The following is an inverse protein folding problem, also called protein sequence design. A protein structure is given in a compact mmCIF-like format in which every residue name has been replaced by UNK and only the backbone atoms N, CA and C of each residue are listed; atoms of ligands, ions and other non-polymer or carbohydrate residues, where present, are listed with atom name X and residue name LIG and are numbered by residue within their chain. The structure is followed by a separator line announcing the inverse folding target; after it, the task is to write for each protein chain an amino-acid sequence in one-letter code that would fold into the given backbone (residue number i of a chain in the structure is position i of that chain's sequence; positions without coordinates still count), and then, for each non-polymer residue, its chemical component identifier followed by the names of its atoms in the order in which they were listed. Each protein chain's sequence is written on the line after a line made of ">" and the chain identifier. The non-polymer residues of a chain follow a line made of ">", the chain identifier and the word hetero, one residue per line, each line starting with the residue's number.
data_IF_113096582542
#
_entry.id   IF_113096582542
#
_cell.length_a   1.000
_cell.length_b   1.000
_cell.length_c   1.000
_cell.angle_alpha   90.00
_cell.angle_beta   90.00
_cell.angle_gamma   90.00
#
_symmetry.space_group_name_H-M   'P 1'
#
loop_
_entity.id
_entity.type
_entity.pdbx_description
1 polymer ?
#
# COMPACT_ATOMS: atom_id res chain seq x y z
N UNK A 1 53.55 11.25 -57.02
CA UNK A 1 52.63 11.43 -57.61
C UNK A 1 51.28 10.37 -56.74
N UNK A 2 51.10 10.10 -55.69
CA UNK A 2 50.35 9.44 -54.98
C UNK A 2 49.23 10.22 -54.01
N UNK A 3 48.63 11.39 -54.56
CA UNK A 3 47.72 12.06 -53.62
C UNK A 3 46.46 11.67 -53.65
N UNK A 4 45.77 10.80 -55.23
CA UNK A 4 44.85 10.25 -55.73
C UNK A 4 44.54 8.98 -54.12
N UNK A 5 45.20 8.56 -53.80
CA UNK A 5 44.72 7.48 -52.23
C UNK A 5 44.63 7.93 -51.29
N UNK A 6 44.60 9.91 -50.88
CA UNK A 6 44.59 10.13 -49.38
C UNK A 6 43.26 11.03 -49.21
N UNK A 7 42.73 11.36 -50.45
CA UNK A 7 41.89 11.76 -50.58
C UNK A 7 40.19 11.13 -49.89
N UNK A 8 39.97 9.63 -50.79
CA UNK A 8 39.34 8.72 -50.21
C UNK A 8 39.16 8.73 -48.59
N UNK A 9 40.39 8.28 -48.41
CA UNK A 9 40.57 8.08 -46.67
C UNK A 9 40.29 9.23 -45.96
N UNK A 10 40.87 10.36 -46.52
CA UNK A 10 40.12 11.19 -45.47
C UNK A 10 38.42 11.83 -45.11
N UNK A 11 37.82 11.42 -46.49
CA UNK A 11 36.19 11.83 -46.48
C UNK A 11 35.74 10.46 -45.58
N UNK A 12 35.95 9.31 -45.36
CA UNK A 12 35.58 7.97 -44.78
C UNK A 12 35.90 8.31 -43.47
N UNK A 13 37.44 9.08 -43.05
CA UNK A 13 37.33 9.63 -41.48
C UNK A 13 36.39 10.80 -41.17
N UNK A 14 36.20 11.38 -42.13
CA UNK A 14 35.64 12.59 -41.66
C UNK A 14 33.82 11.99 -41.61
N UNK A 15 33.09 11.04 -42.36
CA UNK A 15 31.88 10.24 -42.69
C UNK A 15 31.59 9.61 -40.96
N UNK A 16 32.75 8.82 -40.70
CA UNK A 16 33.27 8.18 -39.57
C UNK A 16 32.74 9.23 -38.13
N UNK A 17 33.73 10.08 -37.84
CA UNK A 17 33.38 11.20 -37.01
C UNK A 17 32.33 11.71 -36.75
N UNK A 18 31.77 12.44 -38.28
CA UNK A 18 30.13 12.63 -38.15
C UNK A 18 29.23 11.29 -37.32
N UNK A 19 29.23 10.32 -37.79
CA UNK A 19 28.43 9.22 -37.60
C UNK A 19 28.74 8.90 -36.13
N UNK A 20 29.98 8.80 -35.51
CA UNK A 20 30.19 8.49 -34.13
C UNK A 20 29.74 9.89 -33.19
N UNK A 21 29.90 10.69 -33.67
CA UNK A 21 29.56 12.31 -32.97
C UNK A 21 27.89 12.16 -32.68
N UNK A 22 27.14 11.73 -34.16
CA UNK A 22 25.62 11.52 -34.14
C UNK A 22 25.20 10.67 -32.30
N UNK A 23 25.56 9.12 -32.78
CA UNK A 23 25.88 8.35 -31.85
C UNK A 23 26.30 8.66 -30.48
N UNK A 24 27.13 9.52 -30.37
CA UNK A 24 28.09 10.13 -28.88
C UNK A 24 26.33 11.26 -28.24
N UNK A 25 25.92 11.99 -29.54
CA UNK A 25 24.87 12.57 -28.66
C UNK A 25 23.61 12.10 -28.56
N UNK A 26 23.41 11.13 -29.41
CA UNK A 26 21.43 10.24 -29.21
C UNK A 26 22.21 9.16 -27.87
N UNK A 27 23.61 8.75 -27.16
CA UNK A 27 23.67 7.86 -26.26
C UNK A 27 23.80 8.74 -24.88
N UNK A 28 23.95 9.97 -25.54
CA UNK A 28 24.15 10.85 -23.93
C UNK A 28 23.02 11.68 -23.81
N UNK A 29 22.23 12.18 -24.70
CA UNK A 29 21.06 13.44 -24.24
C UNK A 29 19.79 12.75 -24.70
N UNK A 30 19.65 11.96 -25.80
CA UNK A 30 18.23 11.32 -25.76
C UNK A 30 17.80 10.24 -24.79
N UNK A 31 18.63 9.42 -24.85
CA UNK A 31 18.60 8.26 -24.40
C UNK A 31 18.39 8.14 -22.85
N UNK A 32 19.08 9.18 -21.54
CA UNK A 32 18.54 9.15 -20.90
C UNK A 32 17.23 10.05 -20.27
N UNK A 33 16.95 11.03 -21.18
CA UNK A 33 15.78 11.86 -21.40
C UNK A 33 14.55 10.98 -21.44
N UNK A 34 14.42 9.44 -22.40
CA UNK A 34 13.58 8.72 -22.65
C UNK A 34 13.21 7.92 -21.76
N UNK A 35 14.51 7.29 -20.82
CA UNK A 35 14.59 6.65 -19.48
C UNK A 35 13.72 7.40 -18.19
N UNK A 36 14.05 8.35 -18.41
CA UNK A 36 13.43 9.15 -17.04
C UNK A 36 11.95 9.66 -17.43
N UNK A 37 11.51 9.96 -18.56
CA UNK A 37 9.91 10.03 -18.84
C UNK A 37 9.34 8.86 -19.18
N UNK A 38 10.05 7.96 -19.14
CA UNK A 38 9.38 6.55 -18.80
C UNK A 38 9.33 6.15 -17.42
N UNK A 39 10.26 6.56 -16.74
CA UNK A 39 10.12 6.23 -15.08
C UNK A 39 9.24 7.33 -14.77
N UNK A 40 9.11 8.30 -15.01
CA UNK A 40 7.95 9.82 -14.13
C UNK A 40 6.54 8.80 -14.66
N UNK A 41 6.50 8.31 -15.80
CA UNK A 41 5.31 7.57 -16.27
C UNK A 41 5.29 6.21 -15.17
N UNK A 42 5.92 5.84 -15.14
CA UNK A 42 5.74 4.76 -13.98
C UNK A 42 5.50 5.07 -12.68
N UNK A 43 5.86 6.25 -12.02
CA UNK A 43 5.61 6.30 -11.00
C UNK A 43 4.56 6.42 -10.63
N UNK A 44 3.68 7.55 -11.57
CA UNK A 44 2.57 8.07 -11.56
C UNK A 44 1.43 6.97 -11.88
N UNK A 45 1.86 5.77 -12.09
CA UNK A 45 1.00 4.70 -12.43
C UNK A 45 1.07 3.71 -11.04
N UNK A 46 1.69 3.66 -10.29
CA UNK A 46 2.27 2.86 -9.12
C UNK A 46 1.51 3.77 -7.84
N UNK A 47 1.62 5.03 -7.97
CA UNK A 47 0.22 5.99 -7.24
C UNK A 47 -0.58 6.15 -7.36
N UNK A 48 -1.19 5.68 -8.67
CA UNK A 48 -2.38 5.30 -9.12
C UNK A 48 -3.38 4.27 -8.54
N UNK A 49 -2.30 3.17 -8.69
CA UNK A 49 -2.99 1.46 -8.05
C UNK A 49 -2.62 1.64 -6.05
N UNK A 50 -1.91 2.55 -5.59
CA UNK A 50 -1.69 2.66 -4.22
C UNK A 50 -3.25 3.43 -3.89
N UNK A 51 -3.54 4.35 -4.40
CA UNK A 51 -5.04 5.27 -4.45
C UNK A 51 -6.11 4.27 -4.58
N UNK A 52 -6.03 3.49 -5.58
CA UNK A 52 -6.85 2.53 -6.38
C UNK A 52 -7.20 1.43 -4.85
N UNK A 53 -5.98 0.99 -4.34
CA UNK A 53 -6.05 0.15 -2.88
C UNK A 53 -6.41 0.71 -2.03
N UNK A 54 -6.32 1.75 -1.44
CA UNK A 54 -6.51 2.65 -0.46
C UNK A 54 -8.31 2.30 -0.60
N UNK A 55 -8.61 3.11 -1.85
CA UNK A 55 -10.43 3.36 -2.22
C UNK A 55 -11.09 1.57 -1.69
N UNK A 56 -10.39 0.66 -2.33
CA UNK A 56 -10.76 -1.04 -2.51
C UNK A 56 -11.34 -1.38 -1.05
N UNK A 57 -10.27 -0.99 -0.22
CA UNK A 57 -10.11 -1.64 1.29
C UNK A 57 -11.06 -0.82 1.76
N UNK A 58 -10.97 0.53 1.78
CA UNK A 58 -12.59 1.24 2.23
C UNK A 58 -13.54 1.22 2.21
N UNK A 59 -13.54 1.08 0.51
CA UNK A 59 -15.08 0.58 0.46
C UNK A 59 -15.51 -1.36 1.00
N UNK A 60 -14.55 -1.82 0.44
CA UNK A 60 -14.58 -3.54 1.17
C UNK A 60 -14.88 -3.29 2.43
N UNK A 61 -14.33 -2.43 2.99
CA UNK A 61 -14.68 -2.67 4.77
C UNK A 61 -16.23 -1.85 5.07
N UNK A 62 -16.20 -0.86 4.90
CA UNK A 62 -17.44 0.14 5.46
C UNK A 62 -18.61 -0.42 4.63
N UNK A 63 -18.70 -1.37 3.39
CA UNK A 63 -19.87 -1.76 2.54
C UNK A 63 -20.08 -3.39 3.17
N UNK A 64 -19.03 -3.55 3.34
CA UNK A 64 -18.75 -5.66 4.43
C UNK A 64 -18.82 -5.93 3.27
N UNK A 65 -18.22 -5.62 1.99
CA UNK A 65 -18.30 -6.47 0.24
C UNK A 65 -17.71 -7.70 0.45
N UNK A 66 -18.58 -8.53 0.33
CA UNK A 66 -18.14 -10.28 0.27
C UNK A 66 -17.75 -10.61 -1.03
N UNK A 67 -16.52 -10.91 -1.33
CA UNK A 67 -15.86 -11.20 -2.69
C UNK A 67 -14.32 -10.41 -3.19
N UNK A 68 -14.07 -10.56 -4.05
CA UNK A 68 -12.24 -10.27 -4.45
C UNK A 68 -12.36 -9.31 -5.30
N UNK A 69 -11.14 -8.05 -4.85
CA UNK A 69 -11.19 -6.96 -5.67
C UNK A 69 -9.76 -7.28 -5.91
N UNK A 70 -8.88 -6.76 -7.10
CA UNK A 70 -7.72 -7.10 -7.51
C UNK A 70 -7.08 -5.74 -8.37
N UNK A 71 -6.00 -5.03 -7.66
CA UNK A 71 -5.24 -3.98 -8.35
C UNK A 71 -4.23 -4.60 -8.68
N UNK A 72 -3.67 -4.06 -10.12
CA UNK A 72 -2.59 -4.50 -10.47
C UNK A 72 -1.44 -2.97 -10.29
N UNK A 73 -0.57 -3.30 -9.90
CA UNK A 73 0.31 -2.82 -9.69
C UNK A 73 1.91 -2.72 -10.42
N UNK A 74 2.33 -1.94 -11.15
CA UNK A 74 3.19 -1.90 -12.16
C UNK A 74 4.76 -2.29 -11.44
N UNK A 75 5.75 -2.92 -11.38
CA UNK A 75 6.96 -2.87 -10.63
C UNK A 75 7.63 -2.64 -11.71
N UNK A 76 8.33 -2.20 -12.65
CA UNK A 76 9.22 -1.89 -13.32
C UNK A 76 8.61 -1.03 -14.54
N UNK A 77 9.61 0.02 -15.24
CA UNK A 77 9.57 1.12 -15.80
C UNK A 77 10.58 1.29 -16.88
N UNK A 78 10.88 1.62 -18.05
CA UNK A 78 12.14 2.39 -18.70
C UNK A 78 12.03 1.59 -19.94
N UNK A 79 11.12 -0.05 -19.91
CA UNK A 79 11.10 -0.42 -21.31
C UNK A 79 11.05 1.13 -22.32
N UNK A 80 12.06 0.81 -23.32
CA UNK A 80 12.42 1.87 -24.50
C UNK A 80 12.63 0.72 -25.77
N UNK A 81 12.26 1.35 -27.28
CA UNK A 81 12.44 0.30 -28.07
C UNK A 81 13.35 -0.55 -28.53
N UNK A 82 14.36 0.40 -27.87
CA UNK A 82 16.39 0.32 -28.49
C UNK A 82 17.13 -0.43 -26.83
N UNK A 83 16.74 0.01 -25.46
CA UNK A 83 17.31 -0.70 -24.31
C UNK A 83 17.00 -1.53 -23.50
N UNK A 84 17.20 -2.31 -23.16
CA UNK A 84 16.12 -3.86 -22.53
C UNK A 84 16.92 -3.70 -20.77
N UNK A 85 17.49 -2.48 -20.64
CA UNK A 85 17.50 -2.35 -18.84
C UNK A 85 16.20 -1.55 -18.34
N UNK A 86 15.83 -2.25 -17.49
CA UNK A 86 14.30 -2.17 -17.00
C UNK A 86 14.46 -1.85 -15.46
N UNK A 87 13.84 -1.02 -14.88
CA UNK A 87 13.51 -0.59 -13.90
C UNK A 87 13.03 -1.44 -12.60
N UNK A 88 13.09 -2.09 -11.52
CA UNK A 88 12.31 -3.14 -11.19
C UNK A 88 11.82 -2.29 -9.64
N UNK A 89 11.07 -2.96 -8.85
CA UNK A 89 10.16 -2.97 -8.04
C UNK A 89 9.57 -4.18 -7.16
N UNK A 90 9.62 -3.71 -6.06
CA UNK A 90 9.38 -4.32 -4.54
C UNK A 90 8.32 -4.37 -3.88
N UNK A 91 7.39 -5.00 -4.08
CA UNK A 91 5.83 -4.84 -3.48
C UNK A 91 5.75 -6.06 -2.49
N UNK A 92 5.65 -5.93 -1.01
CA UNK A 92 5.65 -6.15 0.62
C UNK A 92 4.73 -6.03 1.35
N UNK A 93 3.75 -7.15 1.56
CA UNK A 93 3.00 -6.60 2.75
C UNK A 93 3.71 -6.96 4.00
N UNK A 94 3.41 -5.96 4.78
CA UNK A 94 4.63 -5.95 6.45
C UNK A 94 3.56 -6.88 7.11
N UNK A 95 3.92 -6.51 8.84
CA UNK A 95 3.29 -7.09 9.86
C UNK A 95 2.13 -6.61 10.19
N UNK A 96 1.40 -7.71 10.57
CA UNK A 96 -0.01 -7.69 11.03
C UNK A 96 0.36 -7.25 12.24
N UNK A 97 0.12 -5.85 12.40
CA UNK A 97 0.11 -4.33 13.44
C UNK A 97 -1.44 -4.75 14.72
N UNK A 98 -1.72 -5.36 15.77
CA UNK A 98 -2.75 -5.77 16.34
C UNK A 98 -3.32 -4.42 16.63
N UNK A 99 -4.76 -4.44 16.71
CA UNK A 99 -5.53 -2.47 16.97
C UNK A 99 -6.67 -3.34 18.01
N UNK A 100 -7.65 -4.02 17.77
CA UNK A 100 -8.46 -4.52 18.92
C UNK A 100 -8.26 -5.57 19.32
N UNK A 101 -8.65 -6.38 20.50
CA UNK A 101 -8.66 -7.90 20.73
C UNK A 101 -10.07 -8.21 21.27
N UNK A 102 -10.44 -8.86 20.82
CA UNK A 102 -12.10 -9.23 21.39
C UNK A 102 -12.02 -10.86 22.50
N UNK A 103 -12.42 -10.66 23.19
CA UNK A 103 -12.70 -11.84 24.32
C UNK A 103 -14.30 -11.77 24.53
N UNK A 104 -14.72 -13.19 24.42
CA UNK A 104 -15.64 -14.05 25.48
C UNK A 104 -15.17 -15.04 25.91
N UNK A 105 -16.23 -15.87 26.94
CA UNK A 105 -15.30 -17.05 27.59
C UNK A 105 -14.80 -17.84 27.24
N UNK A 106 -15.31 -17.78 25.55
CA UNK A 106 -14.61 -19.39 25.24
C UNK A 106 -13.75 -18.97 24.29
N UNK A 107 -13.73 -17.51 23.66
CA UNK A 107 -12.93 -17.58 22.36
C UNK A 107 -12.13 -15.83 22.44
N UNK A 108 -11.03 -15.88 22.01
CA UNK A 108 -10.03 -14.82 21.82
C UNK A 108 -9.77 -14.22 20.46
N UNK A 109 -9.81 -13.34 19.89
CA UNK A 109 -9.67 -13.03 18.25
C UNK A 109 -8.77 -11.96 17.96
N UNK A 110 -8.09 -11.47 17.27
CA UNK A 110 -7.57 -10.35 17.55
C UNK A 110 -7.77 -9.79 15.80
N UNK A 111 -8.26 -8.43 15.72
CA UNK A 111 -8.24 -7.48 14.88
C UNK A 111 -6.74 -7.21 14.33
N UNK A 112 -6.22 -6.90 13.52
CA UNK A 112 -5.08 -6.34 12.96
C UNK A 112 -5.00 -5.83 11.30
N UNK A 113 -4.26 -4.63 11.19
CA UNK A 113 -3.95 -4.04 9.82
C UNK A 113 -2.27 -4.38 9.83
N UNK A 114 -2.39 -4.30 8.34
CA UNK A 114 -1.08 -4.53 7.38
C UNK A 114 -0.61 -3.76 6.85
N UNK A 115 0.57 -2.67 6.67
CA UNK A 115 0.95 -1.81 5.63
C UNK A 115 1.28 -3.02 4.28
N UNK A 116 1.00 -2.03 3.39
CA UNK A 116 1.49 -2.38 1.79
C UNK A 116 2.67 -1.35 1.47
N UNK A 117 3.83 -1.94 1.45
CA UNK A 117 4.59 -1.40 0.53
C UNK A 117 4.88 -1.65 -0.60
N UNK A 118 5.78 -0.26 -1.31
CA UNK A 118 6.59 -0.51 -2.82
C UNK A 118 7.52 -0.20 -2.63
N UNK A 119 8.74 -0.53 -3.17
CA UNK A 119 10.15 0.23 -3.44
C UNK A 119 10.80 0.01 -4.66
N UNK A 120 11.42 0.98 -4.76
CA UNK A 120 11.81 0.59 -6.47
C UNK A 120 13.68 0.01 -6.14
N UNK A 121 13.47 -0.29 -7.48
CA UNK A 121 14.86 -1.34 -7.57
C UNK A 121 15.41 -0.92 -8.68
N UNK A 122 17.07 -0.51 -8.70
CA UNK A 122 17.51 0.08 -9.76
C UNK A 122 16.65 0.77 -10.72
N UNK A 123 16.72 2.57 -10.07
CA UNK A 123 15.77 3.27 -10.72
C UNK A 123 16.66 4.23 -11.44
N UNK A 124 16.52 4.86 -12.73
CA UNK A 124 16.46 5.79 -13.53
C UNK A 124 16.66 7.22 -13.21
N UNK A 125 15.26 7.52 -12.10
CA UNK A 125 15.14 8.81 -12.03
C UNK A 125 15.12 9.32 -10.75
N UNK A 126 14.45 8.85 -9.74
CA UNK A 126 14.00 8.99 -8.20
C UNK A 126 13.76 7.52 -7.43
N UNK A 127 14.27 7.45 -6.53
CA UNK A 127 13.97 6.47 -5.63
C UNK A 127 12.96 6.71 -5.12
N UNK A 128 11.53 6.87 -5.30
CA UNK A 128 10.60 7.37 -4.75
C UNK A 128 9.85 5.93 -5.20
N UNK A 129 9.31 5.72 -3.26
CA UNK A 129 8.49 4.66 -2.78
C UNK A 129 6.87 4.84 -2.69
N UNK A 130 6.43 3.94 -2.25
CA UNK A 130 4.51 3.98 -1.76
C UNK A 130 4.79 2.82 -0.66
N UNK A 131 3.97 3.69 0.21
CA UNK A 131 3.00 3.08 1.68
C UNK A 131 2.25 3.46 1.76
N UNK A 132 1.01 1.85 2.11
CA UNK A 132 -0.11 2.45 2.70
C UNK A 132 0.02 1.90 3.98
N UNK A 133 -0.72 2.86 4.34
CA UNK A 133 -0.51 2.46 5.70
C UNK A 133 -1.78 3.39 6.60
N UNK A 134 -2.79 2.79 7.48
CA UNK A 134 -3.72 3.19 8.41
C UNK A 134 -4.98 3.63 7.62
N UNK A 135 -4.91 3.44 6.07
CA UNK A 135 -5.74 4.12 5.33
C UNK A 135 -5.25 5.41 4.83
N UNK A 136 -3.84 5.54 4.74
CA UNK A 136 -3.45 6.81 4.29
C UNK A 136 -1.94 6.09 3.27
N UNK A 137 -1.77 7.04 1.97
CA UNK A 137 -0.92 7.09 1.06
C UNK A 137 0.26 7.93 1.57
N UNK A 138 1.32 7.26 2.23
CA UNK A 138 2.70 7.86 1.88
C UNK A 138 3.20 7.32 0.51
N UNK A 139 4.35 8.59 0.31
CA UNK A 139 5.63 8.60 -0.39
C UNK A 139 7.16 8.94 0.54
N UNK A 140 7.45 7.41 -0.08
CA UNK A 140 8.74 7.36 0.50
C UNK A 140 10.12 7.96 0.12
N UNK A 141 11.06 8.39 0.29
CA UNK A 141 12.19 8.55 -0.46
C UNK A 141 13.53 8.68 0.82
N UNK A 142 13.89 7.16 0.41
CA UNK A 142 14.79 6.71 1.62
C UNK A 142 14.19 6.88 2.97
N UNK A 143 14.98 7.32 3.93
CA UNK A 143 14.23 7.82 5.16
C UNK A 143 13.23 8.47 5.51
N UNK A 144 12.84 9.11 4.51
CA UNK A 144 11.52 9.94 4.67
C UNK A 144 10.13 9.35 3.97
N UNK A 145 9.92 9.55 5.06
CA UNK A 145 7.61 9.54 4.24
C UNK A 145 7.31 10.60 4.65
N UNK A 146 6.49 10.47 3.79
CA UNK A 146 5.42 12.01 3.68
C UNK A 146 3.95 11.29 2.80
N UNK A 147 3.29 12.02 3.60
CA UNK A 147 1.50 11.62 3.24
C UNK A 147 1.21 12.13 1.33
N UNK A 148 0.68 11.87 0.89
CA UNK A 148 1.00 12.05 -0.74
C UNK A 148 -0.15 13.09 -0.53
N UNK A 149 -1.37 13.13 -0.11
CA UNK A 149 -2.80 14.06 -0.12
C UNK A 149 -2.92 14.90 0.53
N UNK A 150 -1.77 15.33 1.74
CA UNK A 150 -1.66 16.11 2.97
C UNK A 150 -0.83 17.19 2.92
N UNK A 151 -1.00 18.14 3.39
CA UNK A 151 0.24 19.49 3.58
C UNK A 151 0.98 18.78 5.01
N UNK A 152 0.58 17.83 6.05
CA UNK A 152 1.79 17.25 6.46
C UNK A 152 0.76 16.17 7.15
N UNK A 153 1.91 15.65 8.12
CA UNK A 153 1.18 14.53 8.86
C UNK A 153 0.67 14.64 9.89
N UNK A 154 0.04 15.88 10.84
CA UNK A 154 -0.67 16.02 11.54
C UNK A 154 -2.22 16.15 10.80
N UNK A 155 -2.09 16.64 9.45
CA UNK A 155 -3.74 16.50 8.94
C UNK A 155 -3.84 15.04 8.91
N UNK A 156 -3.13 14.14 8.09
CA UNK A 156 -3.17 13.07 7.75
C UNK A 156 -3.98 12.11 8.69
N UNK A 157 -3.09 12.31 10.64
CA UNK A 157 -3.36 11.95 11.26
C UNK A 157 -5.27 11.88 11.78
N UNK A 158 -5.65 13.23 11.16
CA UNK A 158 -6.96 13.69 11.57
C UNK A 158 -7.91 12.34 10.84
N UNK A 159 -7.23 12.31 9.57
CA UNK A 159 -7.90 11.42 8.63
C UNK A 159 -7.96 9.90 8.63
N UNK A 160 -6.94 9.31 9.67
CA UNK A 160 -6.58 7.85 9.51
C UNK A 160 -7.98 7.28 9.34
N UNK A 161 -7.73 5.93 8.70
CA UNK A 161 -8.57 5.63 8.32
C UNK A 161 -9.58 4.52 10.23
N UNK A 162 -10.32 5.22 10.74
CA UNK A 162 -10.93 4.32 12.08
C UNK A 162 -12.05 3.84 12.15
N UNK A 163 -12.81 4.17 10.64
CA UNK A 163 -13.75 3.26 10.89
C UNK A 163 -14.20 1.64 10.61
N UNK A 164 -12.81 1.29 11.10
CA UNK A 164 -12.94 -0.24 11.64
C UNK A 164 -13.74 -0.70 12.58
N UNK A 165 -14.86 -0.23 13.13
CA UNK A 165 -15.40 0.01 14.24
C UNK A 165 -16.78 0.59 13.64
N UNK A 166 -17.90 0.04 13.51
CA UNK A 166 -18.92 0.76 13.38
C UNK A 166 -20.15 -0.41 13.67
N UNK A 167 -21.34 0.54 14.56
CA UNK A 167 -22.80 -0.05 15.09
C UNK A 167 -23.63 0.38 14.36
N UNK A 168 -24.65 -0.44 13.89
CA UNK A 168 -25.32 -0.78 13.42
C UNK A 168 -26.63 -1.47 14.30
N UNK A 169 -27.46 -0.47 14.74
CA UNK A 169 -27.96 -1.18 15.67
C UNK A 169 -28.10 -1.89 16.97
N UNK A 170 -27.74 -3.24 16.65
CA UNK A 170 -27.27 -4.13 17.89
C UNK A 170 -26.42 -5.14 17.55
N UNK A 171 -26.35 -4.72 16.46
CA UNK A 171 -24.49 -4.95 15.77
C UNK A 171 -23.50 -4.75 15.92
N UNK A 172 -22.35 -4.94 16.58
CA UNK A 172 -20.97 -4.40 16.18
C UNK A 172 -19.93 -4.55 15.57
N UNK A 173 -19.78 -3.60 14.39
CA UNK A 173 -19.03 -4.48 13.03
C UNK A 173 -17.30 -4.10 13.57
N UNK A 174 -16.40 -4.94 12.91
CA UNK A 174 -14.89 -4.79 13.35
C UNK A 174 -14.07 -5.46 12.00
N UNK A 175 -13.30 -4.68 11.93
CA UNK A 175 -13.05 -5.10 10.30
C UNK A 175 -11.43 -5.60 10.63
N UNK A 176 -10.94 -6.90 9.99
CA UNK A 176 -9.81 -7.48 10.75
C UNK A 176 -9.25 -7.29 9.02
N UNK A 177 -7.69 -7.13 9.15
CA UNK A 177 -7.48 -6.59 8.12
C UNK A 177 -5.54 -7.98 8.26
N UNK A 178 -6.16 -9.08 7.08
CA UNK A 178 -4.77 -9.97 7.59
C UNK A 178 -4.31 -10.04 5.96
N UNK A 179 -3.16 -10.71 6.26
CA UNK A 179 -2.35 -11.22 5.15
C UNK A 179 -2.26 -12.48 4.64
N UNK A 180 -1.93 -13.09 3.42
CA UNK A 180 -2.28 -14.19 2.74
C UNK A 180 -0.51 -14.72 3.15
N UNK A 181 -0.81 -15.60 2.62
CA UNK A 181 1.22 -16.73 2.24
C UNK A 181 1.91 -15.90 1.26
N UNK A 182 1.24 -15.10 0.44
CA UNK A 182 2.02 -14.49 -0.66
C UNK A 182 2.27 -13.41 -0.23
N UNK A 183 3.48 -12.85 0.36
CA UNK A 183 3.79 -11.66 1.06
C UNK A 183 4.92 -10.39 0.07
N UNK A 184 5.23 -10.85 -0.79
CA UNK A 184 6.23 -10.07 -1.56
C UNK A 184 6.22 -10.21 -2.65
N UNK A 185 6.62 -9.88 -3.33
CA UNK A 185 6.51 -10.08 -5.33
C UNK A 185 7.31 -9.36 -5.77
N UNK A 186 8.84 -9.17 -6.44
CA UNK A 186 9.75 -8.61 -7.03
C UNK A 186 10.17 -8.88 -8.08
N UNK A 187 9.91 -7.69 -9.01
CA UNK A 187 10.59 -7.84 -10.40
C UNK A 187 10.36 -6.30 -11.20
N UNK A 188 10.38 -6.34 -12.67
CA UNK A 188 10.37 -5.46 -13.78
C UNK A 188 8.72 -5.59 -14.20
N UNK A 189 7.58 -6.78 -13.65
CA UNK A 189 6.27 -7.30 -14.32
C UNK A 189 5.56 -6.27 -14.39
N UNK A 190 4.26 -6.82 -13.29
CA UNK A 190 2.83 -6.32 -13.05
C UNK A 190 2.76 -7.07 -11.65
N UNK A 191 2.85 -7.06 -10.79
CA UNK A 191 2.08 -7.63 -9.99
C UNK A 191 0.65 -7.30 -9.39
N UNK A 192 0.07 -8.15 -8.80
CA UNK A 192 -1.51 -7.92 -8.56
C UNK A 192 -1.40 -7.88 -6.51
N UNK A 193 -2.66 -7.04 -6.66
CA UNK A 193 -2.91 -6.88 -4.67
C UNK A 193 -3.97 -7.18 -4.82
N UNK A 194 -4.62 -8.67 -4.44
CA UNK A 194 -5.75 -8.92 -4.40
C UNK A 194 -6.35 -9.00 -2.96
N UNK A 195 -7.52 -8.23 -2.69
CA UNK A 195 -8.28 -8.10 -1.85
C UNK A 195 -9.52 -9.30 -1.60
N UNK A 196 -9.50 -9.83 -0.02
CA UNK A 196 -10.77 -10.90 -0.44
C UNK A 196 -11.56 -10.66 0.70
N UNK A 197 -12.40 -10.12 0.24
CA UNK A 197 -13.58 -9.78 1.52
C UNK A 197 -14.16 -11.34 2.11
N UNK A 198 -14.49 -11.94 3.53
CA UNK A 198 -15.25 -12.53 3.68
C UNK A 198 -15.85 -12.14 5.03
N UNK A 199 -17.37 -12.99 5.54
CA UNK A 199 -17.87 -12.37 6.63
C UNK A 199 -17.43 -13.21 7.76
N UNK A 200 -16.73 -12.97 8.92
CA UNK A 200 -16.18 -13.44 9.68
C UNK A 200 -16.99 -13.83 10.81
N UNK A 201 -16.54 -14.48 12.32
CA UNK A 201 -16.97 -14.99 13.01
C UNK A 201 -18.31 -13.95 13.89
N UNK A 202 -19.03 -14.40 13.91
CA UNK A 202 -19.80 -13.41 14.99
C UNK A 202 -20.13 -13.80 16.44
N UNK A 203 -19.42 -13.07 17.66
CA UNK A 203 -19.64 -12.98 18.56
C UNK A 203 -21.58 -12.49 19.19
N UNK A 204 -21.91 -13.25 19.86
CA UNK A 204 -23.21 -12.81 20.93
C UNK A 204 -23.32 -12.89 21.65
N UNK A 205 -23.33 -11.38 22.57
CA UNK A 205 -23.08 -10.89 23.81
C UNK A 205 -24.53 -11.65 24.59
N UNK A 206 -24.60 -12.15 25.83
CA UNK A 206 -25.32 -12.62 26.88
C UNK A 206 -24.89 -12.10 28.23
N UNK A 207 -25.92 -11.74 28.77
CA UNK A 207 -25.54 -11.18 30.20
C UNK A 207 -24.59 -12.03 31.15
N UNK A 208 -24.72 -13.56 30.39
CA UNK A 208 -23.90 -14.65 31.52
C UNK A 208 -22.70 -14.30 30.87
N UNK A 209 -22.53 -14.06 29.58
CA UNK A 209 -21.40 -14.08 28.61
C UNK A 209 -21.26 -12.98 27.51
N UNK A 210 -20.59 -12.03 28.36
CA UNK A 210 -20.25 -10.41 28.03
C UNK A 210 -18.97 -10.62 26.73
N UNK A 211 -19.08 -9.82 25.92
CA UNK A 211 -18.27 -9.73 25.05
C UNK A 211 -17.35 -8.33 25.36
N UNK A 212 -16.17 -8.61 25.42
CA UNK A 212 -15.14 -8.03 25.87
C UNK A 212 -13.60 -7.76 24.87
N UNK A 213 -14.01 -6.27 24.89
CA UNK A 213 -13.01 -5.63 23.64
C UNK A 213 -12.09 -4.33 24.52
N UNK A 214 -10.41 -4.86 24.11
CA UNK A 214 -9.75 -3.99 24.53
C UNK A 214 -9.10 -3.54 23.38
N UNK A 215 -8.25 -2.04 22.98
CA UNK A 215 -8.41 -1.53 21.86
C UNK A 215 -6.63 -1.17 22.54
N UNK A 216 -5.63 -1.78 21.25
CA UNK A 216 -4.03 -1.39 21.75
C UNK A 216 -4.05 -0.10 21.80
N UNK A 217 -3.72 0.89 22.86
CA UNK A 217 -3.70 1.96 22.87
C UNK A 217 -1.90 2.70 22.62
N UNK A 218 -1.23 1.69 22.62
CA UNK A 218 0.33 1.45 22.75
C UNK A 218 0.76 2.67 21.53
N UNK A 219 0.50 2.58 20.35
CA UNK A 219 0.41 3.54 19.08
C UNK A 219 -0.37 4.49 19.12
N UNK A 220 0.12 5.40 18.19
CA UNK A 220 -0.67 6.45 17.81
C UNK A 220 -1.87 5.90 16.79
N UNK A 221 -2.18 5.20 15.95
CA UNK A 221 -2.99 4.89 15.80
C UNK A 221 -3.86 4.24 16.81
N UNK A 222 -3.47 3.30 17.58
CA UNK A 222 -4.91 2.26 18.45
C UNK A 222 -5.23 3.39 19.19
N UNK A 223 -4.44 4.54 19.51
CA UNK A 223 -5.22 5.87 20.08
C UNK A 223 -6.37 6.48 19.18
N UNK A 224 -6.24 6.99 18.33
CA UNK A 224 -7.42 6.76 17.05
C UNK A 224 -8.31 6.13 16.96
N UNK A 225 -7.91 4.75 17.06
CA UNK A 225 -9.18 3.47 17.01
C UNK A 225 -9.77 3.99 18.25
N UNK A 226 -9.29 3.89 19.47
CA UNK A 226 -9.95 4.33 20.71
C UNK A 226 -10.90 5.24 20.54
N UNK A 227 -10.22 6.43 19.82
CA UNK A 227 -11.54 7.56 20.27
C UNK A 227 -12.77 7.02 19.43
N UNK A 228 -12.61 6.61 18.27
CA UNK A 228 -13.40 6.04 17.14
C UNK A 228 -14.74 4.97 18.07
N UNK A 229 -14.00 3.84 18.65
CA UNK A 229 -14.49 2.92 19.65
C UNK A 229 -15.47 3.16 20.27
N UNK A 230 -14.59 4.46 21.54
CA UNK A 230 -15.58 5.12 22.44
C UNK A 230 -16.27 5.88 21.84
N UNK A 231 -16.23 6.77 20.44
CA UNK A 231 -17.70 7.37 20.10
C UNK A 231 -18.77 6.15 20.41
N UNK A 232 -18.66 5.15 19.32
CA UNK A 232 -19.75 3.85 19.25
C UNK A 232 -20.21 3.01 20.30
N UNK A 233 -19.37 2.78 21.50
CA UNK A 233 -19.66 2.05 22.65
C UNK A 233 -19.31 2.71 23.61
N UNK A 234 -19.30 3.93 24.23
CA UNK A 234 -19.41 4.51 25.24
C UNK A 234 -19.95 4.32 26.88
N UNK A 235 -21.55 3.74 26.24
CA UNK A 235 -22.20 3.07 27.01
C UNK A 235 -21.72 1.90 27.57
N UNK A 236 -20.59 1.43 27.01
CA UNK A 236 -20.53 -0.41 27.57
C UNK A 236 -18.70 0.15 28.16
N UNK A 237 -18.51 1.10 28.52
CA UNK A 237 -17.13 1.06 29.25
C UNK A 237 -16.79 1.22 30.56
N UNK A 238 -16.22 -0.02 30.60
CA UNK A 238 -16.44 -0.63 32.26
C UNK A 238 -14.83 0.13 32.72
N UNK A 239 -15.08 1.00 33.46
CA UNK A 239 -13.63 2.05 33.86
C UNK A 239 -13.13 1.38 34.93
N UNK A 240 -13.85 0.34 35.74
CA UNK A 240 -12.68 -0.66 36.45
C UNK A 240 -11.55 -1.70 35.91
N UNK A 241 -12.46 -2.42 34.49
CA UNK A 241 -11.90 -2.91 33.97
C UNK A 241 -10.92 -2.50 32.43
N UNK A 242 -10.76 -1.14 32.49
CA UNK A 242 -10.07 -0.41 31.23
C UNK A 242 -10.82 -1.45 29.82
N UNK A 243 -11.88 -1.80 30.32
CA UNK A 243 -12.36 -2.42 28.26
C UNK A 243 -14.03 -2.21 28.34
N UNK A 244 -14.20 -2.58 26.98
CA UNK A 244 -15.70 -2.06 26.74
C UNK A 244 -16.20 -4.15 26.98
N UNK A 245 -17.19 -3.91 27.82
CA UNK A 245 -18.15 -4.84 28.11
C UNK A 245 -19.26 -5.04 27.59
N UNK A 246 -19.83 -5.90 26.15
CA UNK A 246 -21.06 -6.19 25.65
C UNK A 246 -21.92 -6.89 26.52
N UNK A 247 -22.70 -6.57 26.30
CA UNK A 247 -24.03 -7.88 26.98
C UNK A 247 -25.06 -8.06 26.58
N UNK A 248 -25.13 -7.10 25.63
CA UNK A 248 -26.91 -6.84 25.05
C UNK A 248 -26.71 -6.98 23.41
N UNK A 249 -25.69 -7.07 22.64
CA UNK A 249 -25.17 -6.61 21.18
C UNK A 249 -24.23 -7.83 20.46
N UNK A 250 -24.79 -8.20 19.39
CA UNK A 250 -23.47 -9.10 18.84
C UNK A 250 -22.34 -8.20 18.17
N UNK A 251 -21.22 -8.76 18.23
CA UNK A 251 -19.75 -8.49 17.60
C UNK A 251 -19.60 -9.17 16.33
N UNK A 252 -19.64 -8.27 15.41
CA UNK A 252 -19.58 -9.38 13.88
C UNK A 252 -17.82 -8.81 13.40
N UNK A 253 -16.99 -10.24 13.00
CA UNK A 253 -15.62 -10.03 12.64
C UNK A 253 -16.07 -9.89 11.04
N UNK A 254 -15.27 -9.13 10.29
CA UNK A 254 -15.08 -8.83 8.72
C UNK A 254 -13.68 -8.86 8.70
N UNK A 255 -13.35 -10.48 7.75
CA UNK A 255 -12.16 -10.71 7.15
C UNK A 255 -11.84 -10.11 6.01
N UNK A 256 -10.69 -9.03 5.77
CA UNK A 256 -10.05 -8.55 4.46
C UNK A 256 -9.41 -9.41 4.62
N UNK A 257 -8.71 -10.15 3.35
CA UNK A 257 -7.34 -10.81 2.95
C UNK A 257 -6.51 -10.32 2.71
N UNK A 258 -5.42 -9.66 2.31
CA UNK A 258 -5.08 -9.37 1.32
C UNK A 258 -3.39 -9.92 1.41
N UNK A 259 -3.56 -10.48 -0.34
CA UNK A 259 -2.07 -11.45 -1.15
C UNK A 259 -2.11 -10.31 -1.93
N UNK A 260 -0.48 -10.73 -2.15
CA UNK A 260 0.46 -10.26 -3.97
C UNK A 260 0.62 -11.28 -4.76
N UNK A 261 0.44 -11.27 -5.49
CA UNK A 261 0.67 -12.42 -6.68
C UNK A 261 1.41 -11.30 -7.97
#
# INVERSE_FOLDING_TARGET
>A
MNDDAISPVVAVMMILVVIVTLFSIWNATYLPDLKQSAEVGHIREVEASFHTIDENIRNMIVLRRTGVMTVTVPLGGGDIVIHQSRSGGNLTLGHPEKVITVENSTVTRETSVIPITYSPVSNFWQNIGYEWRYGIVNVTKGSVSTPRFYGNYSQAKDDWFTGMVNREGQEIFLANIIAAPHLSVSGNGIAQVRMEGQPGIVFIADVGNPINLTVDTSTEYGKKVNESVSSELYGYWNQAEGRYSITDSSVSLYNLTISIR
#
